data_IF_562058826595
#
_entry.id   IF_562058826595
#
_cell.length_a   1.000
_cell.length_b   1.000
_cell.length_c   1.000
_cell.angle_alpha   90.00
_cell.angle_beta   90.00
_cell.angle_gamma   90.00
#
_symmetry.space_group_name_H-M   'P 1'
#
loop_
_entity.id
_entity.type
_entity.pdbx_description
1 polymer ?
#
# COMPACT_ATOMS: atom_id res chain seq x y z
N UNK A 1 -16.14 -42.75 -12.15
CA UNK A 1 -15.36 -41.93 -11.21
C UNK A 1 -14.76 -41.15 -12.57
N UNK A 2 -14.46 -41.72 -13.67
CA UNK A 2 -13.87 -41.26 -14.38
C UNK A 2 -14.28 -40.00 -15.09
N UNK A 3 -15.68 -39.82 -15.48
CA UNK A 3 -16.12 -38.40 -15.77
C UNK A 3 -15.55 -37.15 -14.80
N UNK A 4 -15.45 -37.72 -13.57
CA UNK A 4 -15.39 -35.86 -12.83
C UNK A 4 -13.70 -35.64 -12.77
N UNK A 5 -12.46 -37.17 -13.25
CA UNK A 5 -11.10 -36.77 -13.45
C UNK A 5 -11.06 -35.81 -14.36
N UNK A 6 -12.01 -35.84 -15.42
CA UNK A 6 -11.74 -35.23 -16.73
C UNK A 6 -12.14 -33.69 -16.57
N UNK A 7 -13.15 -33.43 -15.73
CA UNK A 7 -13.40 -31.94 -15.78
C UNK A 7 -12.49 -31.54 -14.73
N UNK A 8 -12.14 -32.10 -13.73
CA UNK A 8 -10.85 -31.57 -12.61
C UNK A 8 -9.59 -30.99 -13.57
N UNK A 9 -8.97 -31.84 -14.76
CA UNK A 9 -8.06 -31.62 -15.58
C UNK A 9 -8.31 -30.46 -16.48
N UNK A 10 -9.87 -30.44 -17.19
CA UNK A 10 -9.89 -29.31 -17.50
C UNK A 10 -9.78 -28.19 -17.25
N UNK A 11 -10.72 -27.90 -16.10
CA UNK A 11 -10.58 -26.99 -15.23
C UNK A 11 -8.97 -26.87 -14.31
N UNK A 12 -8.30 -27.64 -13.90
CA UNK A 12 -7.00 -26.55 -13.43
C UNK A 12 -6.34 -26.62 -15.40
N UNK A 13 -6.16 -26.92 -15.91
CA UNK A 13 -6.04 -26.63 -17.34
C UNK A 13 -5.78 -24.98 -17.22
N UNK A 14 -7.49 -24.62 -17.70
CA UNK A 14 -8.33 -23.49 -17.62
C UNK A 14 -7.85 -22.70 -16.67
N UNK A 15 -7.37 -23.22 -15.00
CA UNK A 15 -7.49 -21.81 -14.24
C UNK A 15 -5.46 -21.73 -13.92
N UNK A 16 -4.72 -22.56 -14.88
CA UNK A 16 -3.22 -22.86 -15.02
C UNK A 16 -3.16 -21.59 -16.56
N UNK A 17 -4.07 -21.71 -17.35
CA UNK A 17 -4.34 -20.45 -18.59
C UNK A 17 -4.20 -19.12 -17.88
N UNK A 18 -5.19 -18.91 -17.01
CA UNK A 18 -5.75 -17.40 -15.92
C UNK A 18 -4.84 -17.39 -14.96
N UNK A 19 -4.27 -18.03 -14.24
CA UNK A 19 -3.01 -17.55 -13.37
C UNK A 19 -1.62 -17.05 -13.87
N UNK A 20 -1.19 -18.00 -15.69
CA UNK A 20 -0.25 -17.46 -16.06
C UNK A 20 -0.57 -16.24 -16.67
N UNK A 21 -2.08 -15.62 -17.53
CA UNK A 21 -2.05 -14.17 -17.79
C UNK A 21 -2.12 -12.94 -17.46
N UNK A 22 -2.79 -13.33 -15.88
CA UNK A 22 -3.16 -12.75 -14.72
C UNK A 22 -1.69 -12.51 -13.87
N UNK A 23 -0.45 -13.14 -14.20
CA UNK A 23 0.73 -12.92 -13.34
C UNK A 23 1.38 -12.07 -14.49
N UNK A 24 1.46 -12.05 -16.17
CA UNK A 24 1.92 -11.18 -16.65
C UNK A 24 1.40 -9.84 -17.19
N UNK A 25 -0.04 -9.54 -16.67
CA UNK A 25 -0.43 -8.46 -16.32
C UNK A 25 -0.14 -8.10 -15.29
N UNK A 26 -0.05 -8.60 -13.81
CA UNK A 26 0.60 -8.21 -13.17
C UNK A 26 1.79 -7.43 -13.05
N UNK A 27 2.73 -8.38 -13.51
CA UNK A 27 4.03 -7.79 -14.04
C UNK A 27 4.03 -6.63 -15.15
N UNK A 28 3.01 -6.22 -15.81
CA UNK A 28 3.02 -5.12 -16.59
C UNK A 28 2.75 -4.11 -15.62
N UNK A 29 1.59 -4.03 -14.94
CA UNK A 29 1.15 -3.16 -13.90
C UNK A 29 2.51 -2.77 -13.07
N UNK A 30 3.37 -3.85 -12.31
CA UNK A 30 4.19 -3.11 -11.36
C UNK A 30 5.59 -2.70 -12.63
N UNK A 31 5.54 -2.58 -13.74
CA UNK A 31 6.39 -2.26 -14.62
C UNK A 31 6.32 -0.44 -14.08
N UNK A 32 4.81 -0.56 -14.81
CA UNK A 32 4.29 0.88 -14.65
C UNK A 32 4.31 1.44 -13.33
N UNK A 33 3.83 1.20 -12.58
CA UNK A 33 3.96 1.10 -10.92
C UNK A 33 5.63 1.81 -10.42
N UNK A 34 6.51 1.26 -11.20
CA UNK A 34 8.02 1.37 -10.50
C UNK A 34 8.54 2.73 -11.41
N UNK A 35 8.65 2.72 -12.78
CA UNK A 35 8.49 3.53 -13.56
C UNK A 35 7.82 5.40 -13.03
N UNK A 36 6.15 4.91 -13.05
CA UNK A 36 5.98 6.29 -12.17
C UNK A 36 6.71 6.59 -11.03
N UNK A 37 7.02 5.86 -10.14
CA UNK A 37 7.43 6.09 -8.83
C UNK A 37 9.21 6.69 -9.05
N UNK A 38 9.87 6.16 -9.73
CA UNK A 38 11.11 5.99 -9.82
C UNK A 38 11.30 7.69 -10.90
N UNK A 39 10.30 8.17 -11.46
CA UNK A 39 9.90 9.90 -12.41
C UNK A 39 10.03 10.96 -11.49
N UNK A 40 9.05 10.22 -10.78
CA UNK A 40 8.36 11.34 -9.31
C UNK A 40 9.56 11.76 -8.51
N UNK A 41 10.28 10.44 -7.92
CA UNK A 41 11.30 10.04 -7.06
C UNK A 41 12.44 11.23 -7.70
N UNK A 42 12.82 10.69 -8.69
CA UNK A 42 14.32 11.30 -9.33
C UNK A 42 14.02 13.20 -9.40
N UNK A 43 12.91 13.42 -10.03
CA UNK A 43 12.57 14.51 -10.21
C UNK A 43 12.20 15.80 -8.73
N UNK A 44 11.80 15.09 -7.51
CA UNK A 44 12.06 15.97 -6.26
C UNK A 44 13.07 15.72 -5.87
N UNK A 45 14.08 15.02 -6.36
CA UNK A 45 15.71 14.86 -5.76
C UNK A 45 15.44 13.85 -4.45
N UNK A 46 14.27 12.74 -5.00
CA UNK A 46 15.00 11.83 -3.24
C UNK A 46 15.73 10.86 -3.74
N UNK A 47 16.59 10.77 -2.56
CA UNK A 47 17.74 9.37 -2.57
C UNK A 47 17.70 8.63 -2.48
N UNK A 48 18.05 7.84 -3.65
CA UNK A 48 18.00 6.61 -4.09
C UNK A 48 16.68 5.96 -4.46
N UNK A 49 16.31 7.09 -5.73
CA UNK A 49 15.12 6.66 -6.17
C UNK A 49 15.22 5.08 -7.34
N UNK A 50 16.15 4.55 -7.49
CA UNK A 50 16.64 3.17 -8.02
C UNK A 50 16.09 2.48 -7.24
N UNK A 51 15.71 2.52 -6.04
CA UNK A 51 14.83 1.38 -5.09
C UNK A 51 13.51 1.08 -5.73
N UNK A 52 12.66 2.37 -6.67
CA UNK A 52 11.09 1.83 -6.77
C UNK A 52 11.14 0.74 -7.79
N UNK A 53 12.21 0.06 -8.31
CA UNK A 53 12.13 -1.16 -9.09
C UNK A 53 12.62 -2.70 -8.13
N UNK A 54 12.26 -2.66 -6.95
CA UNK A 54 12.25 -3.76 -5.68
C UNK A 54 11.18 -3.48 -5.13
N UNK A 55 10.62 -4.56 -4.99
CA UNK A 55 9.06 -4.13 -4.21
C UNK A 55 9.06 -3.46 -2.97
N UNK A 56 9.81 -3.73 -2.28
CA UNK A 56 10.35 -3.54 -0.85
C UNK A 56 10.50 -1.98 -0.80
N UNK A 57 11.53 -1.52 -2.19
CA UNK A 57 12.29 0.02 -2.00
C UNK A 57 10.91 0.93 -2.49
N UNK A 58 9.69 -0.20 -3.94
CA UNK A 58 8.80 0.67 -3.70
C UNK A 58 7.45 1.53 -2.55
N UNK A 59 7.59 0.75 -1.88
CA UNK A 59 6.62 1.06 -0.95
C UNK A 59 7.42 2.27 0.06
N UNK A 60 9.03 2.07 0.06
CA UNK A 60 9.63 3.42 0.73
C UNK A 60 10.15 4.48 -0.01
N UNK A 61 9.88 4.38 -1.25
CA UNK A 61 9.96 5.35 -2.10
C UNK A 61 8.41 6.07 -1.85
N UNK A 62 7.41 5.62 -2.05
CA UNK A 62 5.90 6.09 -2.01
C UNK A 62 5.87 6.56 -0.62
N UNK A 63 6.33 5.94 0.36
CA UNK A 63 6.83 7.01 2.13
C UNK A 63 7.35 7.71 2.25
N UNK A 64 8.37 7.90 1.27
CA UNK A 64 9.38 8.97 1.28
C UNK A 64 8.82 10.50 0.27
N UNK A 65 7.82 10.18 -0.80
CA UNK A 65 7.39 11.28 -1.58
C UNK A 65 6.30 11.45 -0.51
N UNK A 66 5.05 10.80 0.31
CA UNK A 66 4.43 11.38 0.95
C UNK A 66 5.14 11.67 2.27
N UNK A 67 5.74 11.85 2.94
CA UNK A 67 6.95 12.23 4.06
C UNK A 67 7.14 13.41 3.07
N UNK A 68 7.68 14.07 1.98
CA UNK A 68 8.16 15.00 1.52
C UNK A 68 7.03 15.86 1.39
N UNK A 69 5.86 15.33 0.68
CA UNK A 69 4.41 16.37 0.81
C UNK A 69 4.04 16.84 2.40
N UNK A 70 4.50 16.23 3.57
CA UNK A 70 3.90 16.43 4.70
C UNK A 70 4.90 17.62 5.33
N UNK A 71 6.25 17.53 4.29
CA UNK A 71 6.77 18.50 4.77
C UNK A 71 6.98 19.97 3.89
N UNK A 72 6.51 19.68 2.95
CA UNK A 72 5.89 20.83 2.35
C UNK A 72 5.06 21.72 2.82
N UNK A 73 4.01 20.46 2.97
CA UNK A 73 2.40 21.28 2.68
C UNK A 73 1.86 21.81 4.15
N UNK A 74 2.45 20.73 5.70
CA UNK A 74 2.56 21.28 6.45
C UNK A 74 3.42 21.53 7.27
N UNK A 75 4.77 21.66 7.27
CA UNK A 75 5.83 21.88 7.86
C UNK A 75 5.61 20.49 9.01
N UNK A 76 5.32 19.82 8.66
CA UNK A 76 5.21 18.72 9.73
C UNK A 76 6.57 17.13 9.53
N UNK A 77 7.62 17.09 10.50
CA UNK A 77 8.25 15.98 10.16
C UNK A 77 7.97 14.57 10.51
N UNK A 78 6.87 14.12 9.07
CA UNK A 78 6.76 12.65 9.54
C UNK A 78 7.55 11.32 9.19
N UNK A 79 7.50 10.12 9.42
CA UNK A 79 8.50 9.02 9.37
C UNK A 79 7.76 8.38 8.72
N UNK A 80 6.72 7.97 7.36
CA UNK A 80 5.65 7.34 7.36
C UNK A 80 6.50 6.60 6.06
N UNK A 81 7.47 6.87 5.49
CA UNK A 81 8.53 5.53 4.84
C UNK A 81 8.76 4.51 6.15
N UNK A 82 9.37 4.84 7.36
CA UNK A 82 9.61 3.57 8.31
C UNK A 82 8.47 2.82 8.41
N UNK A 83 7.47 3.38 8.77
CA UNK A 83 6.78 2.98 9.18
C UNK A 83 5.76 1.85 8.28
N UNK A 84 5.74 2.16 6.87
CA UNK A 84 5.22 1.21 5.84
C UNK A 84 6.28 0.17 5.98
N UNK A 85 7.93 0.61 5.91
CA UNK A 85 8.83 -0.32 6.05
C UNK A 85 8.76 -1.40 7.34
N UNK A 86 7.95 -1.15 8.17
CA UNK A 86 7.96 -1.76 10.11
C UNK A 86 6.82 -2.92 9.25
N UNK A 87 5.68 -2.61 8.77
CA UNK A 87 4.37 -3.02 8.52
C UNK A 87 5.00 -4.19 7.58
N UNK A 88 5.40 -3.86 6.63
CA UNK A 88 6.45 -4.74 5.30
C UNK A 88 7.10 -6.00 5.80
N UNK A 89 7.54 -5.52 6.64
CA UNK A 89 8.66 -6.52 7.60
C UNK A 89 7.89 -7.70 8.48
N UNK A 90 6.96 -6.58 9.44
CA UNK A 90 5.97 -7.45 10.05
C UNK A 90 5.46 -8.67 9.21
N UNK A 91 5.05 -8.35 8.17
CA UNK A 91 3.70 -9.20 7.24
C UNK A 91 5.08 -10.00 6.76
N UNK A 92 6.18 -10.21 6.22
CA UNK A 92 7.55 -11.31 6.13
C UNK A 92 7.27 -11.92 6.97
N UNK A 93 7.85 -11.69 7.88
CA UNK A 93 7.81 -12.18 8.99
C UNK A 93 6.68 -12.94 9.87
N UNK A 94 5.33 -12.82 9.44
CA UNK A 94 4.25 -13.19 9.81
C UNK A 94 3.96 -14.45 8.50
N UNK A 95 4.31 -14.29 7.31
CA UNK A 95 4.20 -15.34 6.36
C UNK A 95 5.29 -16.62 6.71
N UNK A 96 6.64 -15.78 6.69
CA UNK A 96 7.68 -17.08 7.25
C UNK A 96 7.69 -17.75 8.63
N UNK A 97 6.67 -17.09 9.17
CA UNK A 97 5.88 -18.14 10.62
C UNK A 97 4.70 -19.34 9.92
N UNK A 98 4.52 -18.99 9.17
CA UNK A 98 3.36 -19.92 8.57
C UNK A 98 4.07 -21.33 7.41
N UNK A 99 5.26 -21.07 7.61
CA UNK A 99 5.71 -22.51 6.96
C UNK A 99 6.31 -23.22 7.95
N UNK A 100 6.42 -23.51 9.19
CA UNK A 100 6.68 -24.27 10.15
C UNK A 100 4.85 -24.94 10.64
N UNK A 101 4.01 -23.83 10.32
CA UNK A 101 3.00 -24.59 10.38
C UNK A 101 2.28 -25.64 9.50
N UNK A 102 2.83 -25.00 8.32
CA UNK A 102 2.09 -25.62 7.35
C UNK A 102 3.07 -27.36 7.14
N UNK A 103 4.03 -26.93 7.19
CA UNK A 103 4.88 -28.42 7.92
C UNK A 103 4.34 -29.28 8.52
N UNK A 104 3.91 -28.48 9.59
CA UNK A 104 3.10 -29.32 10.96
C UNK A 104 1.97 -29.61 10.97
N UNK A 105 1.13 -29.26 9.75
CA UNK A 105 -0.31 -29.87 9.46
C UNK A 105 -0.23 -30.94 8.70
N UNK A 106 0.93 -30.88 7.00
CA UNK A 106 0.89 -32.26 6.59
C UNK A 106 1.36 -33.45 7.05
N UNK A 107 2.69 -33.19 7.90
CA UNK A 107 2.86 -34.37 8.98
C UNK A 107 2.10 -34.89 9.63
N UNK A 108 0.93 -33.88 10.72
CA UNK A 108 -0.41 -34.29 11.82
C UNK A 108 -1.32 -35.05 10.43
N UNK A 109 -1.37 -34.40 9.00
CA UNK A 109 -3.18 -35.02 8.30
C UNK A 109 -1.93 -36.67 7.61
N UNK A 110 -0.57 -36.54 7.81
CA UNK A 110 -0.16 -37.89 7.22
C UNK A 110 -0.59 -39.01 8.05
N UNK A 111 0.14 -38.61 9.36
CA UNK A 111 -0.21 -39.27 11.04
C UNK A 111 -1.46 -39.77 10.80
N UNK A 112 -2.50 -38.83 11.10
CA UNK A 112 -4.08 -39.04 11.53
C UNK A 112 -4.52 -39.64 10.11
N UNK A 113 -4.12 -40.14 9.06
CA UNK A 113 -4.43 -41.44 8.38
C UNK A 113 -3.85 -42.74 8.55
N UNK A 114 -2.89 -42.98 9.27
CA UNK A 114 -2.45 -44.53 10.41
C UNK A 114 -3.25 -44.60 11.42
N UNK A 115 -3.37 -43.62 12.39
CA UNK A 115 -3.03 -43.83 13.77
C UNK A 115 -3.95 -42.80 14.07
N UNK A 116 -5.83 -42.76 14.01
CA UNK A 116 -6.54 -41.62 15.11
C UNK A 116 -6.59 -41.42 16.56
N UNK A 117 -5.30 -41.81 16.80
CA UNK A 117 -5.19 -41.40 18.63
C UNK A 117 -4.72 -39.61 18.53
N UNK A 118 -4.33 -39.32 17.57
CA UNK A 118 -3.68 -38.04 16.80
C UNK A 118 -4.35 -36.80 17.11
N UNK A 119 -5.41 -36.85 16.78
CA UNK A 119 -6.90 -36.05 16.30
C UNK A 119 -6.87 -34.52 17.22
N UNK A 120 -6.44 -34.48 18.40
CA UNK A 120 -6.76 -33.18 18.86
C UNK A 120 -5.30 -32.78 18.77
N UNK A 121 -4.17 -33.03 18.41
CA UNK A 121 -2.75 -32.18 17.81
C UNK A 121 -3.47 -31.72 16.60
N UNK A 122 -3.82 -32.22 15.80
CA UNK A 122 -4.63 -31.78 14.24
C UNK A 122 -5.09 -31.01 14.65
N UNK A 123 -6.12 -30.94 15.33
CA UNK A 123 -7.08 -29.55 15.62
C UNK A 123 -6.58 -28.87 16.32
N UNK A 124 -5.31 -28.58 16.97
CA UNK A 124 -4.62 -27.84 17.91
C UNK A 124 -3.95 -27.44 16.24
N UNK A 125 -3.31 -27.73 15.49
CA UNK A 125 -2.44 -27.20 14.65
C UNK A 125 -3.47 -26.42 13.31
N UNK A 126 -4.72 -26.98 13.26
CA UNK A 126 -5.39 -25.82 12.20
C UNK A 126 -6.15 -24.71 13.10
N UNK A 127 -6.55 -24.80 14.49
CA UNK A 127 -6.80 -23.36 15.20
C UNK A 127 -5.46 -22.83 15.04
N UNK A 128 -4.37 -23.03 15.48
CA UNK A 128 -3.07 -21.97 15.41
C UNK A 128 -2.99 -21.31 13.96
N UNK A 129 -3.23 -22.08 13.23
CA UNK A 129 -3.12 -21.75 11.54
C UNK A 129 -4.41 -20.87 10.95
N UNK A 130 -5.43 -20.73 11.57
CA UNK A 130 -6.93 -20.25 11.75
C UNK A 130 -6.18 -18.80 12.27
N UNK A 131 -5.66 -19.00 13.58
CA UNK A 131 -4.97 -17.42 14.33
C UNK A 131 -4.11 -16.42 13.84
N UNK A 132 -3.32 -17.68 12.96
CA UNK A 132 -2.12 -17.07 12.11
C UNK A 132 -2.54 -16.44 10.98
N UNK A 133 -3.78 -16.68 10.39
CA UNK A 133 -4.37 -16.25 8.85
C UNK A 133 -5.07 -15.13 9.49
N UNK A 134 -5.88 -15.23 10.60
CA UNK A 134 -6.53 -14.08 10.55
C UNK A 134 -5.75 -12.89 10.90
N UNK A 135 -4.92 -13.10 11.88
CA UNK A 135 -3.62 -11.95 12.18
C UNK A 135 -3.12 -11.49 10.78
N UNK A 136 -3.09 -12.39 9.97
CA UNK A 136 -2.37 -12.11 8.25
C UNK A 136 -3.08 -11.18 7.81
N UNK A 137 -4.21 -11.52 7.94
CA UNK A 137 -5.76 -9.66 7.18
C UNK A 137 -5.73 -9.09 7.98
N UNK A 138 -5.93 -9.15 9.47
CA UNK A 138 -5.47 -7.85 10.25
C UNK A 138 -4.35 -6.74 9.48
N UNK A 139 -3.12 -7.52 10.03
CA UNK A 139 -2.23 -6.63 9.41
C UNK A 139 -2.22 -6.21 7.84
N UNK A 140 -2.52 -6.90 6.94
CA UNK A 140 -2.68 -6.75 5.82
C UNK A 140 -3.50 -5.71 5.62
N UNK A 141 -4.85 -5.43 6.10
CA UNK A 141 -5.67 -4.29 6.26
C UNK A 141 -5.15 -3.38 6.03
N UNK A 142 -4.45 -3.12 7.60
CA UNK A 142 -3.66 -2.57 8.26
C UNK A 142 -2.79 -1.54 7.50
N UNK A 143 -1.87 -2.55 6.89
CA UNK A 143 -0.67 -2.26 5.92
C UNK A 143 -1.44 -1.23 5.01
N UNK A 144 -2.32 -1.57 3.69
CA UNK A 144 -3.36 -1.61 2.98
C UNK A 144 -3.57 -0.10 3.13
N UNK A 145 -4.58 0.15 4.79
CA UNK A 145 -4.92 1.66 4.84
C UNK A 145 -3.76 2.46 4.75
N UNK A 146 -2.44 2.66 5.44
CA UNK A 146 -1.38 3.56 5.14
C UNK A 146 -0.36 3.82 4.09
N UNK A 147 -0.63 2.51 3.51
CA UNK A 147 -0.16 3.16 1.77
C UNK A 147 -1.57 3.57 0.99
N UNK A 148 -2.77 3.38 0.92
CA UNK A 148 -3.48 4.46 0.90
C UNK A 148 -3.70 5.78 1.33
N UNK A 149 -2.93 5.95 2.67
CA UNK A 149 -2.83 7.34 2.96
C UNK A 149 -1.58 8.43 2.25
N UNK A 150 -0.62 7.71 1.49
CA UNK A 150 0.79 7.17 1.10
C UNK A 150 -0.04 7.78 -0.32
N UNK A 151 -0.21 7.36 -0.56
CA UNK A 151 -1.01 7.02 -2.15
C UNK A 151 -1.83 8.69 -2.24
N UNK A 152 -3.01 8.86 -0.91
CA UNK A 152 -3.28 9.66 -1.04
C UNK A 152 -2.40 11.29 -1.11
N UNK A 153 -1.54 11.65 -0.13
CA UNK A 153 -0.54 12.63 -0.62
C UNK A 153 0.35 12.82 -1.55
N UNK A 154 0.14 11.44 -2.54
CA UNK A 154 1.18 11.56 -3.43
C UNK A 154 -0.41 12.12 -4.64
N UNK A 155 -0.94 11.61 -4.52
CA UNK A 155 -2.19 12.23 -5.73
C UNK A 155 -2.63 13.51 -5.05
N UNK A 156 -2.61 13.82 -3.81
CA UNK A 156 -2.63 14.96 -3.94
C UNK A 156 -1.39 16.03 -4.17
N UNK A 157 -0.21 15.60 -3.63
CA UNK A 157 0.71 16.48 -4.46
C UNK A 157 1.09 16.43 -6.13
N UNK A 158 0.51 15.87 -6.81
CA UNK A 158 0.12 15.66 -8.55
C UNK A 158 -0.77 16.89 -8.83
N UNK A 159 -2.14 16.89 -8.36
CA UNK A 159 -3.12 17.51 -8.61
C UNK A 159 -3.87 17.34 -7.40
N UNK A 160 -4.36 18.42 -6.94
CA UNK A 160 -5.55 18.62 -5.23
C UNK A 160 -6.48 18.77 -5.98
N UNK A 161 -7.30 19.16 -6.78
CA UNK A 161 -8.50 18.64 -7.28
C UNK A 161 -9.19 17.76 -7.43
N UNK A 162 -8.03 16.94 -8.29
CA UNK A 162 -8.84 15.32 -8.41
C UNK A 162 -8.37 14.01 -7.43
N UNK A 163 -7.82 14.71 -6.32
CA UNK A 163 -6.78 13.47 -5.84
C UNK A 163 -7.70 12.42 -5.14
N UNK A 164 -8.68 12.84 -4.46
CA UNK A 164 -9.76 11.88 -3.88
C UNK A 164 -10.71 10.90 -4.65
N UNK A 165 -10.86 11.55 -6.31
CA UNK A 165 -11.69 10.93 -7.00
C UNK A 165 -10.49 9.67 -7.58
N UNK A 166 -8.85 10.02 -7.54
CA UNK A 166 -8.36 9.36 -7.94
C UNK A 166 -8.29 7.90 -7.09
N UNK A 167 -7.82 8.61 -6.06
CA UNK A 167 -8.04 7.83 -4.45
C UNK A 167 -8.86 6.83 -4.10
N UNK A 168 -10.38 7.36 -4.40
CA UNK A 168 -11.18 6.46 -4.74
C UNK A 168 -11.10 5.12 -5.63
N UNK A 169 -11.18 5.89 -6.45
CA UNK A 169 -10.98 5.31 -7.80
C UNK A 169 -10.00 3.95 -7.99
N UNK A 170 -8.77 4.07 -7.38
CA UNK A 170 -7.65 3.14 -6.58
C UNK A 170 -8.29 2.03 -5.77
N UNK A 171 -9.06 2.11 -4.94
CA UNK A 171 -9.52 1.77 -3.95
C UNK A 171 -10.49 0.61 -4.15
N UNK A 172 -11.59 1.21 -4.94
CA UNK A 172 -12.38 0.44 -6.09
C UNK A 172 -11.68 -0.61 -7.06
N UNK A 173 -10.63 -0.03 -7.60
CA UNK A 173 -10.44 -0.60 -8.88
C UNK A 173 -8.79 -0.47 -8.60
N UNK A 174 -8.33 -1.38 -8.12
CA UNK A 174 -6.66 -1.48 -7.04
C UNK A 174 -6.16 -1.85 -8.70
N UNK A 175 -6.34 -2.57 -10.15
CA UNK A 175 -5.59 -2.24 -10.63
C UNK A 175 -5.26 -1.00 -11.97
N UNK A 176 -6.39 -0.29 -11.39
CA UNK A 176 -5.66 1.48 -12.09
C UNK A 176 -5.23 2.39 -11.22
N UNK A 177 -4.55 1.99 -10.08
CA UNK A 177 -3.26 2.14 -9.29
C UNK A 177 -2.16 2.35 -10.15
N UNK A 178 -1.39 1.46 -10.58
CA UNK A 178 -0.05 2.08 -11.52
C UNK A 178 -0.06 3.16 -12.66
N UNK A 179 -1.67 3.02 -12.90
CA UNK A 179 -2.02 3.87 -14.43
C UNK A 179 -1.83 5.39 -14.01
N UNK A 180 -3.01 5.63 -12.97
CA UNK A 180 -2.46 6.69 -12.04
C UNK A 180 -1.19 7.61 -11.54
N UNK A 181 -0.22 6.50 -10.69
CA UNK A 181 0.31 6.60 -10.88
C UNK A 181 1.83 7.20 -11.66
N UNK A 182 1.42 6.67 -12.60
CA UNK A 182 2.38 6.75 -13.86
C UNK A 182 1.84 7.88 -14.74
N UNK A 183 0.42 8.60 -14.88
CA UNK A 183 -0.04 9.43 -15.20
C UNK A 183 0.45 11.08 -14.22
N UNK A 184 0.43 10.61 -13.39
CA UNK A 184 0.84 11.74 -12.35
C UNK A 184 2.73 12.00 -12.04
N UNK A 185 3.20 10.76 -12.77
CA UNK A 185 4.76 11.51 -13.12
C UNK A 185 5.62 12.94 -13.46
N UNK A 186 4.35 13.37 -14.42
CA UNK A 186 4.54 14.81 -14.35
C UNK A 186 3.87 15.85 -13.76
N UNK A 187 3.32 15.63 -13.16
CA UNK A 187 2.67 17.16 -12.55
C UNK A 187 3.01 16.89 -10.90
N UNK A 188 3.42 18.39 -10.42
CA UNK A 188 3.64 18.29 -9.27
C UNK A 188 2.95 19.90 -8.71
N UNK A 189 1.48 19.82 -9.04
CA UNK A 189 0.88 21.48 -8.73
C UNK A 189 0.53 21.15 -7.27
N UNK A 190 0.44 20.28 -6.66
CA UNK A 190 0.05 20.27 -5.66
C UNK A 190 0.87 20.48 -4.00
N UNK A 191 2.72 20.81 -4.94
CA UNK A 191 3.50 20.82 -4.34
C UNK A 191 3.92 22.06 -4.28
N UNK A 192 3.50 23.14 -3.46
CA UNK A 192 4.05 24.10 -2.69
C UNK A 192 4.38 24.39 -1.35
N UNK A 193 5.06 25.38 -1.26
CA UNK A 193 5.60 25.46 0.11
C UNK A 193 4.35 26.09 1.03
N UNK A 194 3.91 26.39 2.08
CA UNK A 194 3.20 27.29 2.67
C UNK A 194 3.31 28.31 2.19
N UNK A 195 3.06 29.95 2.12
CA UNK A 195 3.28 30.97 1.58
C UNK A 195 3.16 31.53 2.65
N UNK A 196 4.61 32.10 3.70
CA UNK A 196 4.49 32.70 4.64
C UNK A 196 3.55 33.98 4.49
N UNK A 197 3.04 33.93 5.61
CA UNK A 197 1.37 35.35 5.99
C UNK A 197 2.53 36.56 5.16
N UNK A 198 1.95 37.15 4.15
CA UNK A 198 2.53 37.88 3.86
C UNK A 198 2.32 39.09 4.81
N UNK A 199 3.31 39.59 5.56
CA UNK A 199 3.67 40.92 6.09
C UNK A 199 3.60 41.89 5.47
N UNK A 200 2.82 43.01 5.19
CA UNK A 200 3.12 43.82 4.42
C UNK A 200 3.72 44.70 4.81
N UNK A 201 5.12 44.93 3.52
CA UNK A 201 6.68 45.90 3.92
C UNK A 201 6.52 46.82 5.30
N UNK A 202 7.13 46.62 6.27
CA UNK A 202 7.37 47.25 7.27
C UNK A 202 7.20 49.25 7.23
N UNK A 203 6.18 49.62 6.95
CA UNK A 203 6.38 51.01 6.85
C UNK A 203 4.88 50.93 5.80
N UNK A 204 3.61 49.92 6.01
CA UNK A 204 2.50 50.52 5.55
C UNK A 204 1.49 50.67 6.60
N UNK A 205 0.65 51.53 6.73
CA UNK A 205 0.02 51.58 7.95
C UNK A 205 -1.26 50.08 8.19
N UNK A 206 -1.06 49.26 9.14
CA UNK A 206 -2.11 48.54 9.23
C UNK A 206 -3.75 49.51 9.02
N UNK A 207 -4.40 48.71 8.41
CA UNK A 207 -5.38 48.95 8.58
C UNK A 207 -6.61 48.53 10.09
N UNK A 208 -6.77 49.17 10.66
CA UNK A 208 -7.51 49.28 11.89
C UNK A 208 -8.41 47.98 12.00
N UNK A 209 -7.92 47.56 13.12
CA UNK A 209 -8.15 46.06 13.46
C UNK A 209 -9.81 46.57 14.10
N UNK A 210 -10.69 46.16 13.05
CA UNK A 210 -12.21 45.87 13.76
C UNK A 210 -12.50 44.08 14.08
N UNK A 211 -12.15 44.12 15.31
CA UNK A 211 -12.43 43.30 16.22
C UNK A 211 -14.30 43.13 15.96
N UNK A 212 -14.32 41.76 15.86
CA UNK A 212 -15.59 41.24 16.00
C UNK A 212 -16.42 41.12 16.99
N UNK A 213 -16.74 42.43 17.51
CA UNK A 213 -17.49 41.96 18.52
C UNK A 213 -19.09 43.13 18.44
N UNK A 214 -19.81 42.66 17.77
CA UNK A 214 -21.11 43.23 17.99
C UNK A 214 -21.61 42.26 18.67
N UNK A 215 -22.54 42.41 19.60
CA UNK A 215 -23.25 42.00 20.13
C UNK A 215 -24.61 41.44 19.34
N UNK A 216 -25.08 40.28 18.87
CA UNK A 216 -26.47 39.98 18.83
C UNK A 216 -27.46 40.53 19.26
N UNK A 217 -28.33 41.75 19.16
CA UNK A 217 -29.78 42.11 19.49
C UNK A 217 -30.66 41.86 18.55
#
# INVERSE_FOLDING_TARGET
>A
MQYYSSYAEILTGVMGIAVGISSVIGIVFYIFSSIGLYTIAKRRGIPSAGWAWVPLGNLWILGSIADQYDLVAKNAKKKQRHLLLWLCVSMIVLVLAMIPTLVSFIIGAARHSFDSSNADALIGTVLIMLICYIGLLALAVISAVFTYIAYYKLYKSCSPDNAVLFLVLSIFFSFLTPFFVFACRNKDEGLHAPVPPQYPPYGMPQPPYYGNGAPQA
#
